data_IF_195786783624
#
_entry.id   IF_195786783624
#
_cell.length_a   1.000
_cell.length_b   1.000
_cell.length_c   1.000
_cell.angle_alpha   90.00
_cell.angle_beta   90.00
_cell.angle_gamma   90.00
#
_symmetry.space_group_name_H-M   'P 1'
#
loop_
_entity.id
_entity.type
_entity.pdbx_description
1 polymer ?
#
# COMPACT_ATOMS: atom_id res chain seq x y z
N UNK A 1 10.61 -1.62 -10.55
CA UNK A 1 10.53 -0.97 -9.35
C UNK A 1 9.40 -0.48 -9.21
N UNK A 2 8.45 -0.79 -7.98
CA UNK A 2 7.23 0.02 -7.67
C UNK A 2 8.08 1.40 -7.53
N UNK A 3 7.17 2.60 -7.36
CA UNK A 3 7.31 3.94 -7.06
C UNK A 3 5.54 3.96 -5.86
N UNK A 4 5.63 4.25 -4.35
CA UNK A 4 4.44 4.81 -3.93
C UNK A 4 4.16 5.77 -4.40
N UNK A 5 2.74 5.99 -4.85
CA UNK A 5 2.20 7.11 -5.33
C UNK A 5 1.50 8.12 -4.38
N UNK A 6 0.52 7.52 -3.57
CA UNK A 6 -0.39 7.70 -2.49
C UNK A 6 -0.39 6.92 -1.73
N UNK A 7 -0.90 7.02 -0.24
CA UNK A 7 0.04 8.51 0.17
C UNK A 7 1.73 8.30 0.13
N UNK A 8 1.78 9.37 -0.25
CA UNK A 8 3.35 9.68 -0.74
C UNK A 8 4.07 8.69 0.75
N UNK A 9 5.26 8.87 0.68
CA UNK A 9 6.32 8.85 1.18
C UNK A 9 6.56 9.76 2.46
N UNK A 10 6.57 9.26 3.64
CA UNK A 10 6.49 10.73 4.49
C UNK A 10 5.49 11.65 4.58
N UNK A 11 4.27 11.65 4.00
CA UNK A 11 3.19 12.07 4.19
C UNK A 11 2.49 12.14 5.58
N UNK A 12 1.98 13.08 6.42
CA UNK A 12 0.85 13.42 7.07
C UNK A 12 0.17 14.18 6.87
N UNK A 13 -1.38 13.41 7.46
CA UNK A 13 -2.95 13.78 7.02
C UNK A 13 -3.59 12.83 7.41
N UNK A 14 -5.17 13.18 6.53
CA UNK A 14 -6.10 12.01 7.50
C UNK A 14 -5.93 10.94 6.73
N UNK A 15 -6.95 9.47 7.47
CA UNK A 15 -6.58 8.49 7.48
C UNK A 15 -7.29 8.00 5.75
N UNK A 16 -5.91 7.73 4.75
CA UNK A 16 -5.86 7.72 3.11
C UNK A 16 -7.26 6.17 2.96
N UNK A 17 -7.71 6.96 2.11
CA UNK A 17 -9.22 6.30 1.50
C UNK A 17 -8.49 5.42 0.22
N UNK A 18 -7.16 5.84 -0.13
CA UNK A 18 -6.53 5.47 -1.68
C UNK A 18 -4.97 4.73 -1.33
N UNK A 19 -4.78 4.26 -1.74
CA UNK A 19 -3.68 3.56 -2.32
C UNK A 19 -3.21 3.77 -3.68
N UNK A 20 -2.19 4.25 -4.11
CA UNK A 20 -1.58 3.84 -5.63
C UNK A 20 -0.70 3.74 -5.75
N UNK A 21 0.15 3.35 -6.76
CA UNK A 21 1.39 3.21 -7.08
C UNK A 21 1.91 3.15 -8.58
N UNK A 22 3.52 3.07 -9.32
CA UNK A 22 3.35 3.34 -10.39
C UNK A 22 3.49 1.47 -10.74
N UNK A 23 2.84 1.22 -11.86
CA UNK A 23 2.63 0.25 -12.31
C UNK A 23 4.16 -0.70 -13.14
N UNK A 24 3.79 -1.75 -12.57
CA UNK A 24 4.73 -3.29 -13.25
C UNK A 24 3.90 -3.59 -14.69
N UNK A 25 4.41 -2.88 -16.35
CA UNK A 25 3.61 -3.76 -16.84
C UNK A 25 2.95 -5.36 -17.48
N UNK A 26 4.25 -5.68 -16.57
CA UNK A 26 4.22 -7.34 -16.75
C UNK A 26 3.81 -8.15 -15.53
N UNK A 27 3.44 -7.41 -14.77
CA UNK A 27 2.86 -8.20 -13.88
C UNK A 27 1.06 -8.70 -13.83
N UNK A 28 0.74 -10.08 -13.25
CA UNK A 28 -0.38 -9.86 -13.43
C UNK A 28 -1.11 -9.56 -12.67
N UNK A 29 -0.79 -9.56 -11.02
CA UNK A 29 -1.13 -8.51 -9.96
C UNK A 29 -0.39 -8.19 -8.91
N UNK A 30 -1.43 -7.28 -8.43
CA UNK A 30 -0.35 -7.14 -6.96
C UNK A 30 -0.95 -7.38 -5.84
N UNK A 31 0.10 -7.62 -4.60
CA UNK A 31 -0.53 -7.80 -3.43
C UNK A 31 0.25 -6.16 -2.29
N UNK A 32 -0.47 -5.81 -1.64
CA UNK A 32 -0.74 -4.77 -0.53
C UNK A 32 -0.44 -5.37 0.77
N UNK A 33 0.30 -4.91 1.24
CA UNK A 33 0.56 -5.01 3.52
C UNK A 33 0.11 -3.34 3.90
N UNK A 34 -0.58 -3.30 4.76
CA UNK A 34 -0.38 -2.08 5.32
C UNK A 34 -0.07 -2.91 7.15
N UNK A 35 1.02 -1.85 7.73
CA UNK A 35 1.30 -2.12 8.55
C UNK A 35 1.77 -1.04 9.76
N UNK A 36 1.58 -1.16 10.97
CA UNK A 36 1.68 -0.45 12.39
C UNK A 36 3.43 0.36 12.33
N UNK A 37 3.73 1.03 13.15
CA UNK A 37 5.57 1.09 13.36
C UNK A 37 6.48 -0.04 14.32
N UNK A 38 5.02 -0.68 14.93
CA UNK A 38 5.67 -2.42 15.67
C UNK A 38 5.69 -3.12 14.29
N UNK A 39 5.11 -3.11 13.47
CA UNK A 39 5.02 -4.80 12.25
C UNK A 39 4.07 -5.29 12.68
N UNK A 40 2.64 -4.62 13.50
CA UNK A 40 1.09 -5.09 13.23
C UNK A 40 0.54 -5.22 11.82
N UNK A 41 -0.04 -6.17 10.90
CA UNK A 41 -0.40 -5.83 10.30
C UNK A 41 -1.91 -5.18 10.06
N UNK A 42 -2.26 -4.57 9.61
CA UNK A 42 -3.98 -3.94 9.65
C UNK A 42 -4.85 -4.04 8.52
N UNK A 43 -4.10 -4.21 7.41
CA UNK A 43 -4.57 -4.90 6.09
C UNK A 43 -3.48 -5.23 5.22
N UNK A 44 -4.48 -6.01 4.05
CA UNK A 44 -4.03 -6.80 3.06
C UNK A 44 -4.91 -6.84 1.62
N UNK A 45 -4.35 -7.14 1.09
CA UNK A 45 -4.54 -7.39 -0.19
C UNK A 45 -4.31 -8.20 -0.97
N UNK A 46 -4.45 -9.01 -1.64
CA UNK A 46 -3.23 -10.14 -2.64
C UNK A 46 -3.62 -10.43 -3.77
N UNK A 47 -4.67 -9.54 -4.54
CA UNK A 47 -4.99 -10.06 -5.89
C UNK A 47 -5.39 -9.02 -6.62
N UNK A 48 -4.57 -7.70 -6.37
CA UNK A 48 -5.15 -6.49 -7.34
C UNK A 48 -4.69 -6.52 -8.31
N UNK A 49 -5.90 -6.22 -10.02
CA UNK A 49 -5.17 -6.18 -10.92
C UNK A 49 -4.84 -4.72 -11.49
N UNK A 50 -5.49 -3.89 -10.44
CA UNK A 50 -5.55 -2.04 -11.31
C UNK A 50 -4.45 -2.00 -10.21
N UNK A 51 -3.59 -1.08 -10.57
CA UNK A 51 -2.16 0.06 -9.54
C UNK A 51 -2.76 0.73 -8.81
N UNK A 52 -4.07 0.22 -7.98
CA UNK A 52 -4.51 1.21 -6.75
C UNK A 52 -5.64 0.33 -6.12
N UNK A 53 -5.82 0.51 -4.87
CA UNK A 53 -6.83 0.15 -3.97
C UNK A 53 -7.47 1.55 -3.70
N UNK A 54 -8.88 0.77 -3.52
CA UNK A 54 -10.02 2.28 -2.49
C UNK A 54 -10.02 1.24 -1.52
N UNK A 55 -9.87 1.77 -0.84
CA UNK A 55 -10.28 1.02 1.00
C UNK A 55 -11.92 0.83 1.12
N UNK A 56 -12.11 -0.16 1.54
CA UNK A 56 -14.27 -0.02 2.17
C UNK A 56 -14.22 1.32 3.24
N UNK A 57 -15.39 1.79 2.57
CA UNK A 57 -16.11 3.25 2.99
C UNK A 57 -15.89 3.52 4.86
N UNK A 58 -15.89 1.92 5.53
CA UNK A 58 -15.95 1.82 6.99
C UNK A 58 -14.58 1.67 7.39
N UNK A 59 -13.32 1.21 6.59
CA UNK A 59 -12.06 0.99 7.18
C UNK A 59 -11.49 2.58 7.42
N UNK A 60 -11.01 3.38 8.65
CA UNK A 60 -10.46 4.28 8.71
C UNK A 60 -9.26 4.11 9.82
N UNK A 61 -8.20 4.06 9.58
CA UNK A 61 -6.84 4.25 10.79
C UNK A 61 -7.48 5.61 11.47
N UNK A 62 -6.63 5.16 12.57
CA UNK A 62 -6.55 6.36 13.96
C UNK A 62 -5.33 6.69 13.75
N UNK A 63 -4.95 7.86 14.37
CA UNK A 63 -4.25 8.77 14.32
C UNK A 63 -2.96 7.41 14.71
N UNK A 64 -1.81 7.86 13.91
CA UNK A 64 -0.49 7.07 14.39
C UNK A 64 0.72 6.67 12.36
N UNK A 65 1.56 6.62 13.29
CA UNK A 65 2.63 6.30 12.28
C UNK A 65 2.58 4.70 11.65
N UNK A 66 2.77 4.34 10.07
CA UNK A 66 2.15 3.16 8.84
C UNK A 66 3.05 3.54 8.21
N UNK A 67 3.07 1.81 7.59
CA UNK A 67 3.97 1.97 6.47
C UNK A 67 2.97 0.74 5.47
N UNK A 68 3.11 1.36 4.40
CA UNK A 68 2.84 0.00 3.25
C UNK A 68 3.49 -0.22 2.31
N UNK A 69 3.45 -1.49 1.52
CA UNK A 69 4.85 -2.11 0.97
C UNK A 69 3.48 -2.79 -0.44
N UNK A 70 3.90 -2.78 -1.48
CA UNK A 70 3.03 -3.20 -2.50
C UNK A 70 4.43 -4.26 -3.10
N UNK A 71 4.47 -5.41 -3.19
CA UNK A 71 4.33 -6.62 -4.28
C UNK A 71 3.83 -6.37 -5.59
N UNK A 72 4.66 -6.85 -7.12
CA UNK A 72 4.26 -7.17 -8.53
C UNK A 72 4.25 -8.83 -8.51
N UNK A 73 3.17 -9.29 -9.12
CA UNK A 73 3.83 -10.95 -9.07
C UNK A 73 3.46 -11.07 -10.20
N UNK A 74 4.18 -12.16 -11.13
CA UNK A 74 3.87 -12.75 -12.53
C UNK A 74 4.09 -13.92 -12.26
N UNK A 75 3.16 -15.01 -12.56
CA UNK A 75 3.23 -16.18 -12.70
C UNK A 75 4.01 -17.00 -11.18
N UNK A 76 2.56 -16.45 -10.48
CA UNK A 76 2.98 -16.72 -9.05
C UNK A 76 4.96 -16.64 -8.22
N UNK A 77 5.22 -15.78 -9.37
CA UNK A 77 6.83 -14.81 -8.67
C UNK A 77 7.11 -13.62 -8.34
N UNK A 78 7.68 -12.95 -7.49
CA UNK A 78 7.96 -11.67 -7.25
C UNK A 78 8.50 -11.06 -8.24
N UNK A 79 7.79 -9.80 -8.85
CA UNK A 79 8.84 -9.29 -10.29
C UNK A 79 8.93 -7.63 -9.99
N UNK A 80 8.08 -7.17 -8.49
CA UNK A 80 8.20 -5.71 -8.35
C UNK A 80 8.06 -5.67 -6.69
N UNK A 81 8.73 -5.08 -6.25
CA UNK A 81 8.42 -4.43 -5.01
C UNK A 81 8.47 -3.20 -4.49
N UNK A 82 8.21 -2.07 -3.75
CA UNK A 82 8.01 -1.18 -3.67
C UNK A 82 8.85 -0.45 -2.40
N UNK A 83 9.57 -1.55 -1.35
CA UNK A 83 10.14 -1.23 -0.28
C UNK A 83 9.07 -0.50 0.91
N UNK A 84 9.07 -0.28 2.04
CA UNK A 84 8.11 0.21 3.35
C UNK A 84 8.13 1.39 2.45
N UNK A 85 6.55 2.30 2.44
CA UNK A 85 6.98 3.61 2.42
C UNK A 85 6.08 4.09 3.80
N UNK A 86 6.49 4.98 4.15
CA UNK A 86 6.16 5.45 5.66
C UNK A 86 4.19 6.37 5.42
N UNK A 87 3.64 6.82 6.36
CA UNK A 87 2.94 7.64 6.43
C UNK A 87 2.66 8.00 7.89
N UNK A 88 2.14 8.96 8.45
CA UNK A 88 1.32 9.12 9.37
C UNK A 88 -0.31 9.89 9.15
N UNK A 89 -1.09 9.39 9.93
CA UNK A 89 -2.44 9.34 10.42
C UNK A 89 -2.17 10.83 11.61
N UNK A 90 -2.92 11.94 10.88
CA UNK A 90 -3.16 12.96 12.36
C UNK A 90 -4.58 13.30 11.51
N UNK A 91 -5.60 14.00 12.60
CA UNK A 91 -6.46 14.47 12.48
C UNK A 91 -6.34 16.12 11.69
#
# INVERSE_FOLDING_TARGET
>A
MIDPVAPARDSVGPSPQRFAWTPIKTADHYEIELTTDIDIVVFTHESLREPVLTMPADFALVAGTYFWRVTAVRDGRLVGDSGRSAFVVRD
#
